data_IF_196904489494
#
_entry.id   IF_196904489494
#
_cell.length_a   1.000
_cell.length_b   1.000
_cell.length_c   1.000
_cell.angle_alpha   90.00
_cell.angle_beta   90.00
_cell.angle_gamma   90.00
#
_symmetry.space_group_name_H-M   'P 1'
#
loop_
_entity.id
_entity.type
_entity.pdbx_description
1 polymer ?
#
# COMPACT_ATOMS: atom_id res chain seq x y z
N UNK A 1 -19.17 17.19 -37.61
CA UNK A 1 -20.41 17.67 -38.32
C UNK A 1 -21.10 16.07 -38.13
N UNK A 2 -21.80 15.38 -37.56
CA UNK A 2 -22.43 14.48 -37.75
C UNK A 2 -22.56 13.01 -38.27
N UNK A 3 -22.29 12.10 -37.57
CA UNK A 3 -21.96 10.50 -37.64
C UNK A 3 -23.71 10.36 -37.30
N UNK A 4 -24.60 10.43 -38.33
CA UNK A 4 -25.77 10.28 -38.39
C UNK A 4 -25.72 9.22 -39.62
N UNK A 5 -25.72 8.15 -39.73
CA UNK A 5 -26.75 6.90 -40.51
C UNK A 5 -25.95 5.47 -40.24
N UNK A 6 -26.34 5.19 -39.72
CA UNK A 6 -26.22 3.39 -39.16
C UNK A 6 -27.39 2.98 -38.93
N UNK A 7 -28.08 3.92 -37.94
CA UNK A 7 -28.98 2.93 -37.15
C UNK A 7 -30.40 3.41 -37.73
N UNK A 8 -30.62 3.66 -38.95
CA UNK A 8 -31.97 3.80 -39.67
C UNK A 8 -32.63 2.83 -40.33
N UNK A 9 -33.27 2.18 -39.64
CA UNK A 9 -34.43 0.97 -39.88
C UNK A 9 -34.49 0.19 -39.00
N UNK A 10 -35.65 -0.38 -38.32
CA UNK A 10 -35.92 -0.73 -37.54
C UNK A 10 -35.10 -2.27 -37.20
N UNK A 11 -34.10 -2.19 -36.51
CA UNK A 11 -33.76 -3.57 -36.07
C UNK A 11 -34.91 -4.09 -34.95
N UNK A 12 -35.72 -5.49 -35.36
CA UNK A 12 -36.43 -5.36 -34.62
C UNK A 12 -36.64 -5.61 -33.20
N UNK A 13 -37.97 -5.70 -32.65
CA UNK A 13 -38.09 -6.44 -30.88
C UNK A 13 -37.74 -8.10 -31.56
N UNK A 14 -37.85 -8.35 -32.47
CA UNK A 14 -37.83 -9.76 -32.81
C UNK A 14 -36.18 -10.60 -32.38
N UNK A 15 -34.72 -9.95 -31.75
CA UNK A 15 -33.94 -10.46 -31.77
C UNK A 15 -33.94 -10.19 -30.11
N UNK A 16 -34.48 -9.32 -29.60
CA UNK A 16 -34.62 -9.57 -28.05
C UNK A 16 -35.71 -11.09 -27.93
N UNK A 17 -36.93 -10.76 -28.43
CA UNK A 17 -37.75 -12.56 -28.86
C UNK A 17 -36.99 -13.39 -28.54
N UNK A 18 -35.71 -13.68 -29.51
CA UNK A 18 -34.90 -15.11 -29.35
C UNK A 18 -34.30 -15.21 -28.71
N UNK A 19 -33.61 -14.25 -27.74
CA UNK A 19 -32.82 -13.82 -26.71
C UNK A 19 -34.01 -14.49 -25.50
N UNK A 20 -34.54 -13.68 -25.38
CA UNK A 20 -36.08 -14.38 -24.43
C UNK A 20 -36.69 -15.45 -24.23
N UNK A 21 -36.79 -15.76 -25.57
CA UNK A 21 -37.14 -17.18 -25.85
C UNK A 21 -36.09 -18.29 -25.38
N UNK A 22 -35.26 -18.02 -25.63
CA UNK A 22 -33.80 -18.80 -25.31
C UNK A 22 -33.77 -18.71 -23.62
N UNK A 23 -33.87 -17.84 -23.29
CA UNK A 23 -33.61 -18.21 -21.48
C UNK A 23 -35.28 -18.38 -21.17
N UNK A 24 -36.33 -18.77 -21.37
CA UNK A 24 -37.43 -19.20 -21.65
C UNK A 24 -37.46 -20.71 -21.49
N UNK A 25 -36.69 -21.24 -22.46
CA UNK A 25 -36.51 -22.64 -23.06
C UNK A 25 -35.62 -23.44 -22.09
N UNK A 26 -34.43 -22.18 -21.15
CA UNK A 26 -33.35 -22.72 -20.83
C UNK A 26 -34.04 -23.03 -19.02
N UNK A 27 -34.63 -21.53 -18.71
CA UNK A 27 -34.95 -21.91 -17.05
C UNK A 27 -36.11 -22.34 -16.83
N UNK A 28 -37.01 -22.09 -17.87
CA UNK A 28 -38.54 -22.49 -17.79
C UNK A 28 -39.39 -21.34 -17.58
N UNK A 29 -38.76 -20.10 -17.29
CA UNK A 29 -39.31 -18.66 -17.53
C UNK A 29 -38.92 -17.81 -17.70
N UNK A 30 -38.73 -16.51 -17.48
CA UNK A 30 -37.88 -15.04 -17.79
C UNK A 30 -37.71 -14.52 -16.64
N UNK A 31 -36.51 -14.61 -16.32
CA UNK A 31 -36.40 -13.87 -14.69
C UNK A 31 -36.49 -12.03 -14.64
N UNK A 32 -37.17 -11.59 -14.04
CA UNK A 32 -37.12 -9.97 -13.62
C UNK A 32 -35.93 -9.51 -14.12
N UNK A 33 -34.91 -10.04 -13.66
CA UNK A 33 -33.34 -9.67 -13.86
C UNK A 33 -33.16 -9.11 -15.35
N UNK A 34 -33.44 -9.67 -16.42
CA UNK A 34 -33.56 -9.13 -18.13
C UNK A 34 -34.55 -8.44 -18.37
N UNK A 35 -35.77 -7.99 -17.62
CA UNK A 35 -36.66 -7.05 -18.18
C UNK A 35 -36.29 -5.50 -18.14
N UNK A 36 -35.26 -5.61 -17.49
CA UNK A 36 -35.23 -3.67 -18.15
C UNK A 36 -33.72 -3.71 -19.43
N UNK A 37 -33.46 -4.63 -19.36
CA UNK A 37 -32.39 -4.85 -20.80
C UNK A 37 -33.31 -5.39 -22.29
N UNK A 38 -34.99 -5.46 -22.17
CA UNK A 38 -35.86 -5.81 -23.38
C UNK A 38 -35.85 -5.22 -24.61
N UNK A 39 -35.56 -3.41 -24.23
CA UNK A 39 -35.64 -2.75 -25.51
C UNK A 39 -33.40 -2.47 -26.13
N UNK A 40 -33.00 -3.52 -25.55
CA UNK A 40 -31.98 -3.06 -25.61
C UNK A 40 -30.84 -4.74 -26.67
N UNK A 41 -30.98 -5.16 -27.76
CA UNK A 41 -30.48 -6.74 -27.59
C UNK A 41 -29.28 -6.89 -27.40
N UNK A 42 -28.36 -5.41 -27.12
CA UNK A 42 -26.78 -6.04 -27.25
C UNK A 42 -26.82 -6.05 -25.60
N UNK A 43 -27.68 -5.62 -24.82
CA UNK A 43 -27.71 -5.59 -23.22
C UNK A 43 -28.06 -7.06 -22.87
N UNK A 44 -29.17 -6.89 -23.33
CA UNK A 44 -29.97 -8.55 -23.41
C UNK A 44 -28.73 -9.79 -24.08
N UNK A 45 -28.11 -9.82 -24.71
CA UNK A 45 -27.18 -10.69 -25.24
C UNK A 45 -26.01 -10.76 -24.86
N UNK A 46 -25.85 -10.08 -23.91
CA UNK A 46 -24.54 -9.60 -23.09
C UNK A 46 -25.24 -10.20 -21.80
N UNK A 47 -25.96 -9.98 -20.88
CA UNK A 47 -26.57 -10.50 -19.80
C UNK A 47 -27.03 -12.11 -20.09
N UNK A 48 -27.49 -12.29 -20.85
CA UNK A 48 -27.79 -13.74 -20.80
C UNK A 48 -26.30 -14.68 -21.40
N UNK A 49 -25.63 -13.97 -22.41
CA UNK A 49 -24.12 -15.18 -22.36
C UNK A 49 -23.40 -14.68 -20.86
N UNK A 50 -23.68 -13.81 -20.44
CA UNK A 50 -22.84 -13.72 -18.91
C UNK A 50 -23.36 -14.71 -17.99
N UNK A 51 -24.75 -15.24 -17.69
CA UNK A 51 -25.86 -15.66 -17.24
C UNK A 51 -25.42 -17.15 -17.10
N UNK A 52 -25.31 -17.46 -18.89
CA UNK A 52 -25.24 -19.00 -18.87
C UNK A 52 -23.51 -19.81 -18.38
N UNK A 53 -22.53 -18.94 -19.47
CA UNK A 53 -21.33 -18.92 -19.53
C UNK A 53 -20.62 -19.10 -18.12
N UNK A 54 -21.20 -17.72 -16.59
CA UNK A 54 -20.16 -18.06 -15.63
C UNK A 54 -21.02 -18.46 -14.43
N UNK A 55 -22.17 -19.21 -15.02
CA UNK A 55 -23.22 -19.22 -13.81
C UNK A 55 -24.34 -20.78 -14.14
N UNK A 56 -24.31 -21.35 -14.73
CA UNK A 56 -25.57 -22.19 -15.31
C UNK A 56 -24.87 -23.27 -15.92
N UNK A 57 -23.74 -22.48 -16.80
CA UNK A 57 -22.80 -23.79 -16.90
C UNK A 57 -21.24 -24.16 -17.09
N UNK A 58 -21.31 -23.25 -16.14
CA UNK A 58 -20.14 -23.55 -14.94
C UNK A 58 -19.82 -24.20 -13.83
N UNK A 59 -19.23 -24.93 -13.61
CA UNK A 59 -18.66 -26.73 -13.57
C UNK A 59 -18.69 -26.50 -11.60
N UNK A 60 -18.61 -25.53 -11.11
CA UNK A 60 -18.72 -25.45 -9.65
C UNK A 60 -19.94 -25.79 -9.27
N UNK A 61 -19.77 -26.52 -7.82
CA UNK A 61 -21.49 -27.08 -7.77
C UNK A 61 -22.20 -25.68 -7.16
N UNK A 62 -23.42 -26.08 -7.82
CA UNK A 62 -24.29 -24.99 -7.59
C UNK A 62 -24.60 -24.59 -5.93
N UNK A 63 -24.51 -25.73 -4.95
CA UNK A 63 -24.73 -25.30 -3.95
C UNK A 63 -23.84 -24.20 -3.65
N UNK A 64 -22.29 -24.16 -3.91
CA UNK A 64 -21.34 -23.18 -3.52
C UNK A 64 -21.56 -21.97 -3.80
N UNK A 65 -22.01 -22.12 -5.20
CA UNK A 65 -22.68 -21.01 -6.36
C UNK A 65 -23.38 -20.34 -5.39
N UNK A 66 -24.41 -21.01 -5.13
CA UNK A 66 -25.39 -20.22 -4.50
C UNK A 66 -25.67 -19.64 -3.01
N UNK A 67 -24.56 -20.53 -2.40
CA UNK A 67 -24.05 -19.95 -1.07
C UNK A 67 -22.97 -18.53 -1.33
N UNK A 68 -22.02 -18.70 -1.96
CA UNK A 68 -21.47 -17.15 -2.41
C UNK A 68 -22.24 -16.22 -2.96
N UNK A 69 -23.03 -16.49 -4.15
CA UNK A 69 -24.18 -15.41 -4.65
C UNK A 69 -25.16 -15.25 -3.32
N UNK A 70 -25.59 -16.11 -2.74
CA UNK A 70 -26.27 -14.97 -1.69
C UNK A 70 -25.12 -14.51 -0.63
N UNK A 71 -24.14 -14.89 0.04
CA UNK A 71 -23.26 -13.66 0.91
C UNK A 71 -23.25 -12.66 0.37
N UNK A 72 -22.50 -12.67 -0.93
CA UNK A 72 -22.23 -11.45 -1.60
C UNK A 72 -23.04 -9.91 -2.43
N UNK A 73 -24.25 -10.99 -2.33
CA UNK A 73 -25.63 -10.12 -2.27
C UNK A 73 -26.10 -9.32 -0.96
N UNK A 74 -25.32 -9.76 -0.07
CA UNK A 74 -25.57 -8.67 1.26
C UNK A 74 -25.16 -7.12 1.27
N UNK A 75 -24.21 -7.32 0.17
CA UNK A 75 -23.39 -5.94 -0.06
C UNK A 75 -24.05 -4.82 -1.32
N UNK A 76 -25.49 -5.54 -1.19
CA UNK A 76 -26.18 -4.92 -2.39
C UNK A 76 -27.57 -4.41 -1.98
N UNK A 77 -27.84 -3.18 -2.49
CA UNK A 77 -28.95 -2.38 -1.54
C UNK A 77 -30.54 -3.05 -2.19
N UNK A 78 -30.28 -2.90 -3.16
CA UNK A 78 -31.59 -3.97 -3.68
C UNK A 78 -31.67 -5.55 -4.00
N UNK A 79 -32.62 -6.21 -3.03
CA UNK A 79 -33.15 -7.52 -2.46
C UNK A 79 -32.76 -8.42 -3.56
N UNK A 80 -33.24 -7.87 -4.74
CA UNK A 80 -33.46 -8.98 -6.00
C UNK A 80 -32.35 -10.41 -6.19
N UNK A 81 -30.99 -10.14 -6.11
CA UNK A 81 -30.32 -11.28 -5.93
C UNK A 81 -29.93 -11.94 -4.97
N UNK A 82 -30.19 -11.31 -3.83
CA UNK A 82 -30.18 -12.57 -2.56
C UNK A 82 -31.60 -12.91 -1.95
N UNK A 83 -32.68 -12.02 -2.37
CA UNK A 83 -33.97 -13.13 -1.94
C UNK A 83 -33.97 -14.49 -3.25
N UNK A 84 -33.19 -14.06 -4.46
CA UNK A 84 -33.37 -15.12 -5.54
C UNK A 84 -32.73 -16.22 -5.44
N UNK A 85 -31.11 -15.89 -4.40
CA UNK A 85 -30.08 -17.18 -4.64
C UNK A 85 -30.39 -17.51 -3.09
N UNK A 86 -30.64 -16.98 -2.09
CA UNK A 86 -31.45 -17.79 -0.84
C UNK A 86 -32.74 -18.58 -0.61
N UNK A 87 -33.06 -17.97 -2.02
CA UNK A 87 -34.71 -18.97 -1.76
C UNK A 87 -34.23 -20.62 -2.77
N UNK A 88 -33.31 -20.22 -3.44
CA UNK A 88 -32.49 -21.12 -4.48
C UNK A 88 -31.47 -22.38 -3.48
N UNK A 89 -30.87 -21.68 -2.42
CA UNK A 89 -30.50 -22.94 -1.56
C UNK A 89 -31.28 -23.77 -0.78
N UNK A 90 -32.76 -23.73 -0.53
CA UNK A 90 -33.52 -24.58 -0.44
C UNK A 90 -33.74 -25.93 -1.16
N UNK A 91 -34.11 -25.94 -2.52
CA UNK A 91 -34.24 -26.84 -3.04
C UNK A 91 -33.17 -27.70 -2.83
N UNK A 92 -31.52 -26.79 -3.13
CA UNK A 92 -30.41 -27.77 -2.98
C UNK A 92 -30.08 -28.68 -1.71
N UNK A 93 -30.72 -28.54 -1.11
CA UNK A 93 -31.02 -29.22 0.23
C UNK A 93 -30.58 -28.42 1.49
N UNK A 94 -30.32 -27.21 1.87
CA UNK A 94 -29.98 -26.33 2.57
C UNK A 94 -31.30 -26.25 3.59
N UNK A 95 -31.03 -26.06 4.97
CA UNK A 95 -32.54 -25.84 5.75
C UNK A 95 -32.50 -24.20 5.60
N UNK A 96 -33.78 -24.15 6.19
CA UNK A 96 -34.05 -22.72 6.47
C UNK A 96 -33.33 -22.31 7.52
N UNK A 97 -33.13 -22.71 8.46
CA UNK A 97 -32.34 -21.79 9.76
C UNK A 97 -31.11 -21.87 9.04
N UNK A 98 -30.48 -22.70 8.36
CA UNK A 98 -28.59 -22.66 8.14
C UNK A 98 -28.72 -21.47 6.90
N UNK A 99 -29.69 -21.06 6.07
CA UNK A 99 -30.09 -20.54 5.78
C UNK A 99 -29.96 -19.04 6.18
N UNK A 100 -30.24 -18.80 7.15
CA UNK A 100 -30.56 -17.74 7.70
C UNK A 100 -29.29 -17.59 8.53
N UNK A 101 -28.55 -18.55 9.32
CA UNK A 101 -27.24 -18.80 9.77
C UNK A 101 -26.36 -17.88 8.97
N UNK A 102 -26.06 -18.25 7.82
CA UNK A 102 -25.19 -17.52 6.77
C UNK A 102 -25.54 -16.38 6.45
N UNK A 103 -26.89 -15.60 6.09
CA UNK A 103 -26.96 -14.59 5.74
C UNK A 103 -27.04 -13.80 7.02
N UNK A 104 -26.82 -13.96 8.56
CA UNK A 104 -26.76 -13.32 9.58
C UNK A 104 -25.61 -12.85 10.03
N UNK A 105 -24.58 -14.12 9.52
CA UNK A 105 -23.40 -13.88 9.89
C UNK A 105 -22.87 -12.26 9.96
N UNK A 106 -21.90 -11.66 10.53
CA UNK A 106 -21.49 -10.26 10.71
C UNK A 106 -20.53 -10.31 9.06
N UNK A 107 -19.98 -8.87 9.15
CA UNK A 107 -19.05 -8.94 7.93
C UNK A 107 -17.40 -9.07 8.43
N UNK A 108 -17.19 -10.20 7.57
CA UNK A 108 -15.88 -10.90 7.83
C UNK A 108 -14.82 -9.48 8.65
N UNK A 109 -14.24 -10.13 9.39
CA UNK A 109 -13.53 -9.07 10.09
C UNK A 109 -11.82 -10.06 9.70
N UNK A 110 -10.54 -8.89 9.45
CA UNK A 110 -9.33 -9.44 9.06
C UNK A 110 -8.95 -10.29 9.67
N UNK A 111 -8.83 -10.61 11.34
CA UNK A 111 -8.70 -12.12 11.91
C UNK A 111 -9.63 -13.59 11.16
N UNK A 112 -10.52 -13.09 11.18
CA UNK A 112 -12.05 -14.41 11.03
C UNK A 112 -11.00 -14.65 9.14
N UNK A 113 -10.93 -13.55 8.28
CA UNK A 113 -10.12 -13.74 7.01
C UNK A 113 -8.54 -14.61 7.26
N UNK A 114 -7.79 -14.05 8.38
CA UNK A 114 -6.36 -14.68 8.75
C UNK A 114 -6.71 -16.03 9.01
N UNK A 115 -7.96 -16.89 9.83
CA UNK A 115 -7.72 -18.20 9.86
C UNK A 115 -8.05 -18.64 8.85
N UNK A 116 -9.09 -17.92 7.61
CA UNK A 116 -9.36 -18.79 6.39
C UNK A 116 -8.25 -19.45 5.53
N UNK A 117 -7.43 -17.81 5.07
CA UNK A 117 -6.04 -17.92 4.78
C UNK A 117 -4.86 -19.09 5.56
N UNK A 118 -5.08 -19.14 6.98
CA UNK A 118 -4.15 -19.78 6.96
C UNK A 118 -4.43 -21.56 6.99
N UNK A 119 -5.80 -21.82 7.03
CA UNK A 119 -6.14 -23.42 6.53
C UNK A 119 -6.26 -23.37 5.31
N UNK A 120 -6.45 -22.71 4.07
CA UNK A 120 -5.71 -22.28 2.81
C UNK A 120 -4.35 -22.82 2.56
N UNK A 121 -3.34 -22.34 3.52
CA UNK A 121 -2.48 -22.52 3.34
C UNK A 121 -1.63 -23.57 4.11
N UNK A 122 -2.38 -24.68 4.95
CA UNK A 122 -2.18 -25.74 5.43
C UNK A 122 -2.79 -26.99 4.81
N UNK A 123 -3.46 -26.54 3.74
CA UNK A 123 -3.89 -27.38 2.48
C UNK A 123 -2.93 -28.05 1.71
N UNK A 124 -2.60 -29.35 1.44
CA UNK A 124 -1.85 -29.66 0.44
C UNK A 124 -2.18 -29.19 -1.32
N UNK A 125 -3.51 -29.07 -1.24
CA UNK A 125 -4.17 -28.64 -2.55
C UNK A 125 -4.98 -30.06 -2.58
N UNK A 126 -5.58 -29.43 -4.22
CA UNK A 126 -6.80 -30.40 -4.01
C UNK A 126 -6.98 -31.61 -5.49
N UNK A 127 -5.60 -31.92 -6.15
CA UNK A 127 -5.37 -32.42 -7.13
C UNK A 127 -6.39 -32.53 -8.19
N UNK A 128 -6.60 -31.25 -8.48
CA UNK A 128 -8.06 -31.06 -9.54
C UNK A 128 -9.49 -31.27 -9.06
N UNK A 129 -9.63 -31.87 -8.29
CA UNK A 129 -11.12 -31.75 -8.16
C UNK A 129 -11.67 -30.26 -7.26
N UNK A 130 -12.88 -30.57 -7.09
CA UNK A 130 -13.71 -29.14 -6.58
C UNK A 130 -13.60 -29.84 -4.70
N UNK A 131 -13.36 -28.97 -3.64
CA UNK A 131 -13.18 -29.66 -2.50
C UNK A 131 -15.10 -30.25 -1.80
N UNK A 132 -14.76 -30.87 -1.04
CA UNK A 132 -16.17 -31.73 -0.07
C UNK A 132 -17.26 -30.52 0.09
N UNK A 133 -18.80 -30.90 -0.79
CA UNK A 133 -19.44 -29.82 0.31
C UNK A 133 -19.22 -30.12 1.75
N UNK A 134 -19.59 -28.49 2.18
CA UNK A 134 -19.59 -28.29 3.53
C UNK A 134 -18.04 -28.86 4.59
N UNK A 135 -17.26 -28.96 3.82
CA UNK A 135 -15.85 -29.05 4.13
C UNK A 135 -15.18 -28.17 4.80
N UNK A 136 -14.16 -28.28 6.18
CA UNK A 136 -13.28 -27.03 6.44
C UNK A 136 -12.60 -26.00 5.01
N UNK A 137 -12.20 -26.97 4.10
CA UNK A 137 -11.96 -26.23 3.02
C UNK A 137 -12.49 -25.39 1.95
N UNK A 138 -13.95 -25.94 2.06
CA UNK A 138 -15.01 -25.45 1.15
C UNK A 138 -15.60 -24.05 1.46
N UNK A 139 -15.87 -24.08 2.77
CA UNK A 139 -16.22 -23.15 3.78
C UNK A 139 -14.75 -21.97 3.90
N UNK A 140 -13.39 -22.04 3.95
CA UNK A 140 -12.35 -21.53 3.80
C UNK A 140 -12.44 -20.61 2.40
N UNK A 141 -12.52 -21.14 1.04
CA UNK A 141 -12.55 -21.32 0.09
C UNK A 141 -13.62 -20.14 -0.09
N UNK A 142 -15.27 -20.84 0.24
CA UNK A 142 -16.37 -19.74 0.63
C UNK A 142 -15.60 -18.34 0.82
N UNK A 143 -15.25 -17.48 2.22
CA UNK A 143 -15.15 -17.32 2.63
C UNK A 143 -13.97 -15.77 2.33
N UNK A 144 -13.02 -16.59 1.66
CA UNK A 144 -11.80 -16.01 0.61
C UNK A 144 -12.14 -15.36 -0.32
N UNK A 145 -13.51 -16.22 -0.89
CA UNK A 145 -14.07 -15.70 -2.24
C UNK A 145 -14.84 -14.39 -2.21
N UNK A 146 -15.53 -14.57 -1.11
CA UNK A 146 -15.83 -12.86 -0.65
C UNK A 146 -15.52 -11.75 -0.32
N UNK A 147 -14.33 -12.30 0.18
CA UNK A 147 -12.88 -11.34 0.27
C UNK A 147 -12.57 -10.81 -1.05
N UNK A 148 -12.61 -11.50 -2.06
CA UNK A 148 -12.32 -11.41 -3.28
C UNK A 148 -12.97 -10.64 -3.66
N UNK A 149 -13.97 -10.46 -4.02
CA UNK A 149 -15.12 -10.10 -3.76
C UNK A 149 -15.41 -8.93 -3.69
N UNK A 150 -14.51 -8.59 -2.11
CA UNK A 150 -15.08 -7.45 -1.41
C UNK A 150 -13.62 -6.23 -1.97
N UNK A 151 -12.70 -6.77 -2.67
CA UNK A 151 -11.19 -6.73 -2.86
C UNK A 151 -10.52 -6.09 -1.53
N UNK A 152 -10.92 -7.16 -0.80
CA UNK A 152 -10.16 -7.16 0.66
C UNK A 152 -8.85 -8.04 0.67
N UNK A 153 -7.53 -7.90 1.02
CA UNK A 153 -6.35 -9.03 0.40
C UNK A 153 -6.58 -9.74 -0.09
N UNK A 154 -6.69 -8.90 -1.89
CA UNK A 154 -7.27 -10.02 -2.58
C UNK A 154 -6.09 -10.70 -3.65
N UNK A 155 -4.53 -10.36 -3.20
CA UNK A 155 -3.62 -10.75 -3.46
C UNK A 155 -3.24 -12.03 -3.02
N UNK A 156 -3.02 -12.23 -1.81
CA UNK A 156 -2.38 -13.14 -1.04
C UNK A 156 -3.27 -14.16 -0.87
N UNK A 157 -4.56 -14.06 -0.88
CA UNK A 157 -5.97 -14.82 -0.66
C UNK A 157 -6.14 -15.73 -2.42
N UNK A 158 -5.83 -14.83 -3.13
CA UNK A 158 -5.90 -15.36 -4.89
C UNK A 158 -4.66 -16.31 -4.87
N UNK A 159 -3.77 -16.21 -4.38
CA UNK A 159 -1.95 -16.54 -4.82
C UNK A 159 -2.44 -17.98 -3.34
N UNK A 160 -3.33 -18.16 -2.59
CA UNK A 160 -3.66 -19.68 -2.03
C UNK A 160 -4.86 -20.12 -2.14
N UNK A 161 -5.25 -20.02 -2.79
CA UNK A 161 -7.16 -20.30 -3.32
C UNK A 161 -6.61 -21.18 -4.76
N UNK A 162 -5.93 -20.18 -5.46
CA UNK A 162 -4.83 -20.53 -7.08
C UNK A 162 -3.97 -21.85 -6.65
N UNK A 163 -3.25 -22.13 -5.71
CA UNK A 163 -2.75 -23.33 -5.37
C UNK A 163 -3.37 -24.18 -5.26
N UNK A 164 -4.33 -23.71 -3.86
CA UNK A 164 -5.50 -25.09 -3.59
C UNK A 164 -6.23 -25.53 -4.51
N UNK A 165 -6.60 -25.02 -5.60
CA UNK A 165 -7.86 -25.16 -6.55
C UNK A 165 -7.16 -25.93 -7.89
N UNK A 166 -6.08 -25.51 -7.99
CA UNK A 166 -5.46 -25.34 -9.37
C UNK A 166 -5.82 -24.57 -10.29
N UNK A 167 -5.00 -23.87 -11.22
CA UNK A 167 -5.76 -22.86 -12.05
C UNK A 167 -6.77 -23.08 -13.03
N UNK A 168 -7.70 -24.09 -13.05
CA UNK A 168 -8.65 -24.26 -14.31
C UNK A 168 -9.52 -23.87 -13.27
N UNK A 169 -10.30 -24.54 -11.60
CA UNK A 169 -11.05 -23.88 -10.90
C UNK A 169 -11.00 -22.53 -10.62
N UNK A 170 -10.09 -21.94 -10.36
CA UNK A 170 -9.85 -20.82 -9.64
C UNK A 170 -10.27 -19.79 -10.80
N UNK A 171 -9.92 -20.08 -12.06
CA UNK A 171 -10.14 -19.10 -13.22
C UNK A 171 -11.74 -19.51 -13.19
N UNK A 172 -12.14 -20.48 -13.48
CA UNK A 172 -13.72 -20.58 -12.93
C UNK A 172 -14.87 -19.78 -11.94
N UNK A 173 -13.99 -20.06 -10.69
CA UNK A 173 -14.35 -18.86 -9.74
C UNK A 173 -14.27 -17.60 -9.99
N UNK A 174 -13.14 -17.21 -10.37
CA UNK A 174 -12.62 -15.41 -10.38
C UNK A 174 -13.99 -15.13 -11.47
N UNK A 175 -14.26 -16.25 -12.79
CA UNK A 175 -15.22 -15.86 -13.38
C UNK A 175 -16.54 -15.45 -12.45
N UNK A 176 -16.87 -16.48 -11.79
CA UNK A 176 -17.99 -16.65 -11.54
C UNK A 176 -18.69 -15.47 -10.41
N UNK A 177 -17.36 -14.99 -9.61
CA UNK A 177 -17.19 -13.83 -8.84
C UNK A 177 -17.27 -12.43 -10.08
N UNK A 178 -16.68 -11.98 -10.56
CA UNK A 178 -16.85 -11.51 -11.95
C UNK A 178 -17.83 -11.10 -12.02
N UNK A 179 -18.84 -12.27 -12.79
CA UNK A 179 -20.11 -12.50 -12.81
C UNK A 179 -21.42 -11.58 -12.01
N UNK A 180 -21.30 -12.00 -10.70
CA UNK A 180 -21.74 -11.77 -9.57
C UNK A 180 -21.58 -10.14 -9.22
N UNK A 181 -20.52 -9.64 -9.60
CA UNK A 181 -20.43 -8.21 -9.42
C UNK A 181 -21.10 -7.33 -10.29
N UNK A 182 -20.96 -8.10 -11.76
CA UNK A 182 -21.81 -7.15 -12.65
C UNK A 182 -23.18 -7.45 -12.36
N UNK A 183 -23.29 -8.40 -12.19
CA UNK A 183 -24.92 -8.41 -11.56
C UNK A 183 -25.39 -8.20 -10.58
N UNK A 184 -25.07 -7.58 -9.30
CA UNK A 184 -25.24 -6.98 -8.36
C UNK A 184 -25.43 -5.50 -8.93
N UNK A 185 -24.39 -5.02 -9.93
CA UNK A 185 -24.12 -3.54 -10.53
C UNK A 185 -25.36 -3.06 -11.17
N UNK A 186 -25.53 -4.29 -11.82
CA UNK A 186 -26.91 -4.12 -12.81
C UNK A 186 -28.32 -4.39 -12.06
N UNK A 187 -28.32 -5.01 -10.50
CA UNK A 187 -29.49 -4.97 -10.09
C UNK A 187 -29.65 -3.22 -9.21
N UNK A 188 -28.49 -2.70 -8.53
CA UNK A 188 -28.67 -1.79 -8.12
C UNK A 188 -28.81 -0.37 -9.03
N UNK A 189 -28.68 -0.13 -10.12
CA UNK A 189 -29.28 0.28 -11.09
C UNK A 189 -30.36 0.50 -11.64
N UNK A 190 -31.37 -0.47 -11.48
CA UNK A 190 -32.44 -1.38 -11.64
C UNK A 190 -33.40 -1.75 -10.27
N UNK A 191 -33.87 -0.62 -9.79
CA UNK A 191 -34.20 -1.07 -8.19
C UNK A 191 -35.82 -1.29 -8.07
N UNK A 192 -36.67 -0.86 -9.69
CA UNK A 192 -37.54 -1.65 -9.90
C UNK A 192 -37.52 -2.95 -10.24
N UNK A 193 -36.55 -4.20 -10.08
CA UNK A 193 -36.47 -5.43 -10.37
C UNK A 193 -37.25 -6.52 -8.95
N UNK A 194 -38.78 -6.19 -9.35
CA UNK A 194 -39.83 -7.59 -8.67
C UNK A 194 -38.89 -8.62 -8.22
N UNK A 195 -38.63 -8.82 -6.84
CA UNK A 195 -38.12 -10.55 -6.93
C UNK A 195 -39.42 -11.37 -6.43
N UNK A 196 -40.19 -10.76 -6.16
CA UNK A 196 -41.98 -11.34 -6.15
C UNK A 196 -42.41 -11.88 -7.11
N UNK A 197 -41.89 -11.59 -8.48
CA UNK A 197 -42.63 -11.75 -9.27
C UNK A 197 -41.25 -13.01 -10.35
N UNK A 198 -40.12 -12.95 -9.30
CA UNK A 198 -39.49 -14.37 -9.95
C UNK A 198 -40.01 -15.43 -9.73
N UNK A 199 -40.16 -16.62 -10.08
CA UNK A 199 -40.67 -17.77 -9.62
C UNK A 199 -40.14 -18.44 -8.63
N UNK A 200 -38.40 -18.55 -8.80
CA UNK A 200 -37.71 -19.48 -7.23
C UNK A 200 -38.36 -18.41 -6.04
N UNK A 201 -38.82 -17.61 -6.17
CA UNK A 201 -39.04 -16.97 -5.15
C UNK A 201 -40.04 -17.07 -4.85
N UNK A 202 -41.41 -17.26 -5.52
CA UNK A 202 -42.40 -17.61 -5.38
C UNK A 202 -42.60 -18.98 -5.20
N UNK A 203 -42.20 -20.00 -5.96
CA UNK A 203 -42.35 -21.14 -5.17
C UNK A 203 -41.37 -21.45 -4.14
N UNK A 204 -40.75 -21.32 -3.84
CA UNK A 204 -39.54 -21.83 -2.84
C UNK A 204 -39.89 -20.60 -1.09
N UNK A 205 -39.67 -19.50 -1.42
CA UNK A 205 -40.21 -18.58 -0.17
C UNK A 205 -41.06 -19.08 0.98
N UNK A 206 -42.55 -18.98 0.55
CA UNK A 206 -43.36 -19.28 1.66
C UNK A 206 -42.87 -20.88 2.68
N UNK A 207 -42.47 -21.77 2.02
CA UNK A 207 -42.34 -22.68 2.69
C UNK A 207 -40.99 -22.58 3.71
N UNK A 208 -40.08 -21.34 2.87
CA UNK A 208 -38.89 -21.45 4.03
C UNK A 208 -39.31 -20.39 4.79
N UNK A 209 -40.30 -19.50 4.85
CA UNK A 209 -41.15 -18.92 5.81
C UNK A 209 -41.68 -19.68 6.84
N UNK A 210 -41.93 -20.72 6.12
CA UNK A 210 -42.57 -21.77 7.28
C UNK A 210 -42.27 -22.52 8.20
N UNK A 211 -40.82 -22.76 7.69
CA UNK A 211 -40.10 -23.43 8.36
C UNK A 211 -38.91 -22.74 9.14
N UNK A 212 -38.61 -21.36 9.21
CA UNK A 212 -38.22 -20.31 9.91
C UNK A 212 -38.21 -19.27 9.49
N UNK A 213 -39.36 -18.71 10.41
CA UNK A 213 -40.26 -17.45 10.64
C UNK A 213 -39.49 -15.65 10.64
N UNK A 214 -38.48 -16.16 11.52
CA UNK A 214 -37.51 -15.20 11.79
C UNK A 214 -36.61 -14.40 10.61
N UNK A 215 -36.73 -15.53 9.20
CA UNK A 215 -36.49 -15.45 8.01
C UNK A 215 -36.98 -13.96 7.46
N UNK A 216 -38.50 -13.75 7.90
CA UNK A 216 -39.40 -12.48 7.42
C UNK A 216 -38.63 -11.42 8.39
N UNK A 217 -38.49 -11.13 9.32
CA UNK A 217 -37.48 -10.54 10.00
C UNK A 217 -36.73 -9.84 9.47
N UNK A 218 -35.65 -11.07 8.66
CA UNK A 218 -34.61 -10.20 7.98
C UNK A 218 -34.57 -9.90 7.27
N UNK A 219 -35.89 -9.98 6.13
CA UNK A 219 -35.89 -9.83 4.88
C UNK A 219 -36.38 -8.23 5.07
N UNK A 220 -36.96 -8.16 5.60
CA UNK A 220 -38.04 -7.04 5.97
C UNK A 220 -37.01 -6.27 6.46
N UNK A 221 -36.10 -6.16 7.36
CA UNK A 221 -34.71 -5.09 7.66
C UNK A 221 -33.56 -5.49 6.99
N UNK A 222 -33.28 -5.70 6.02
CA UNK A 222 -32.16 -6.48 4.71
C UNK A 222 -31.82 -4.76 4.31
N UNK A 223 -32.21 -3.86 3.71
CA UNK A 223 -32.03 -2.87 3.18
C UNK A 223 -31.30 -2.13 4.53
N UNK A 224 -32.06 -1.93 5.94
CA UNK A 224 -31.01 -1.03 6.86
C UNK A 224 -29.85 -2.33 7.03
N UNK A 225 -29.99 -3.44 7.28
CA UNK A 225 -28.82 -4.38 7.63
C UNK A 225 -27.25 -4.12 7.16
N UNK A 226 -27.48 -3.91 5.11
CA UNK A 226 -26.62 -3.55 4.20
C UNK A 226 -26.04 -1.90 4.40
N UNK A 227 -27.21 -1.14 4.40
CA UNK A 227 -26.56 0.33 4.94
C UNK A 227 -25.61 0.25 6.38
N UNK A 228 -26.12 -0.14 7.20
CA UNK A 228 -25.18 -0.29 8.55
C UNK A 228 -23.87 -1.21 8.28
N UNK A 229 -24.02 -2.30 7.38
CA UNK A 229 -22.50 -2.84 7.07
C UNK A 229 -21.74 -1.98 6.02
N UNK A 230 -22.29 -1.53 4.93
CA UNK A 230 -21.87 0.23 4.37
C UNK A 230 -21.33 1.23 5.35
N UNK A 231 -21.56 1.70 5.79
CA UNK A 231 -21.42 2.22 7.27
C UNK A 231 -20.12 2.18 8.07
N UNK A 232 -20.44 1.00 8.15
CA UNK A 232 -19.29 0.34 9.69
C UNK A 232 -17.94 -0.14 8.77
N UNK A 233 -18.08 -0.37 7.33
CA UNK A 233 -16.76 -0.61 6.30
C UNK A 233 -16.34 0.66 5.88
N UNK A 234 -16.97 1.94 5.86
CA UNK A 234 -16.95 3.23 5.40
C UNK A 234 -15.65 4.04 7.12
N UNK A 235 -16.13 4.03 8.07
CA UNK A 235 -15.46 4.35 9.02
C UNK A 235 -14.62 3.70 9.07
N UNK A 236 -14.66 2.05 9.47
CA UNK A 236 -13.34 1.16 9.76
C UNK A 236 -12.32 2.00 8.38
N UNK A 237 -12.13 1.78 7.12
CA UNK A 237 -11.39 2.43 6.00
C UNK A 237 -10.86 3.91 6.53
N UNK A 238 -11.70 4.47 7.42
CA UNK A 238 -11.22 5.61 8.09
C UNK A 238 -10.47 5.92 8.75
N UNK A 239 -10.65 5.03 9.68
CA UNK A 239 -10.17 4.60 10.90
C UNK A 239 -8.55 4.11 10.46
N UNK A 240 -8.66 3.04 9.61
CA UNK A 240 -6.80 2.39 9.43
C UNK A 240 -6.22 3.80 8.38
N UNK A 241 -6.86 4.42 7.88
CA UNK A 241 -6.27 5.38 7.02
C UNK A 241 -5.62 6.41 8.39
N UNK A 242 -6.68 7.03 9.12
CA UNK A 242 -6.22 7.95 10.23
C UNK A 242 -5.00 7.07 10.71
N UNK A 243 -5.11 6.02 11.68
CA UNK A 243 -3.74 5.34 12.29
C UNK A 243 -2.80 5.28 11.65
N UNK A 244 -3.14 4.65 10.28
CA UNK A 244 -1.69 4.86 9.21
C UNK A 244 -1.05 6.33 9.12
N UNK A 245 -1.80 7.36 8.91
CA UNK A 245 -1.00 8.94 8.69
C UNK A 245 -0.40 9.12 10.40
N UNK A 246 -1.25 8.85 11.50
CA UNK A 246 -0.35 9.53 12.58
C UNK A 246 0.84 8.59 13.19
N UNK A 247 0.92 7.06 12.66
CA UNK A 247 2.17 6.52 12.88
C UNK A 247 3.13 6.75 11.62
N UNK A 248 2.63 7.51 10.02
CA UNK A 248 3.53 8.02 9.37
C UNK A 248 4.05 9.82 10.13
N UNK A 249 3.33 10.23 10.55
CA UNK A 249 3.35 11.79 11.19
C UNK A 249 4.80 11.41 12.54
N UNK A 250 4.42 10.33 13.56
CA UNK A 250 5.31 9.62 14.12
C UNK A 250 6.63 9.13 13.87
N UNK A 251 6.71 8.83 12.76
CA UNK A 251 8.34 8.27 12.23
C UNK A 251 8.90 9.49 11.64
N UNK A 252 8.22 10.91 10.78
CA UNK A 252 8.31 12.21 10.29
C UNK A 252 9.27 12.77 11.53
N UNK A 253 8.45 13.00 12.68
CA UNK A 253 8.42 13.54 13.87
C UNK A 253 10.19 13.27 14.52
N UNK A 254 9.98 11.67 14.73
CA UNK A 254 11.24 11.06 15.45
C UNK A 254 12.53 11.34 14.36
N UNK A 255 12.22 11.51 13.03
CA UNK A 255 13.46 12.09 12.13
C UNK A 255 13.76 13.37 11.94
N UNK A 256 13.14 14.19 12.16
CA UNK A 256 13.10 15.55 12.44
C UNK A 256 13.77 15.81 13.52
N UNK A 257 13.18 15.17 14.88
CA UNK A 257 14.06 15.39 16.41
C UNK A 257 15.51 14.44 16.28
N UNK A 258 15.30 13.84 15.34
CA UNK A 258 17.17 13.14 14.90
C UNK A 258 18.30 14.03 14.35
N UNK A 259 17.75 14.22 13.32
CA UNK A 259 18.12 15.57 12.30
C UNK A 259 18.79 16.51 12.84
N UNK A 260 17.40 17.44 13.87
CA UNK A 260 17.78 18.72 14.68
C UNK A 260 18.83 18.34 15.98
N UNK A 261 18.69 16.96 16.35
CA UNK A 261 19.97 17.18 17.32
C UNK A 261 21.07 16.70 17.39
N UNK A 262 20.86 15.72 15.78
CA UNK A 262 22.82 15.93 15.06
C UNK A 262 23.53 17.43 14.52
N UNK A 263 22.50 18.27 14.39
CA UNK A 263 22.59 19.75 13.88
C UNK A 263 22.95 20.24 15.19
N UNK A 264 22.32 20.15 15.88
CA UNK A 264 22.57 21.18 17.13
C UNK A 264 23.80 20.43 17.95
N UNK A 265 24.16 19.18 18.02
CA UNK A 265 25.54 18.68 18.28
C UNK A 265 26.82 18.99 17.80
N UNK A 266 26.79 19.04 16.52
CA UNK A 266 27.42 19.55 15.70
C UNK A 266 27.67 21.45 15.76
N UNK A 267 26.76 21.74 15.87
CA UNK A 267 26.82 23.76 16.16
C UNK A 267 27.48 23.60 17.32
N UNK A 268 26.88 23.06 18.45
CA UNK A 268 27.87 23.26 19.96
C UNK A 268 29.37 22.71 20.11
N UNK A 269 29.96 21.72 19.12
CA UNK A 269 31.28 22.01 19.03
C UNK A 269 32.21 23.01 19.38
N UNK A 270 32.76 22.99 20.01
CA UNK A 270 33.83 24.67 20.45
C UNK A 270 34.86 24.78 20.03
N UNK A 271 34.94 23.43 18.59
CA UNK A 271 36.47 23.68 17.29
C UNK A 271 35.85 23.70 16.33
N UNK A 272 36.28 24.07 15.70
CA UNK A 272 35.35 24.82 13.83
C UNK A 272 35.76 22.86 13.26
N UNK A 273 34.42 22.89 12.64
CA UNK A 273 34.19 21.70 12.06
C UNK A 273 33.51 21.71 10.67
N UNK A 274 34.67 21.49 9.86
CA UNK A 274 34.39 21.09 8.05
C UNK A 274 34.04 20.09 8.01
N UNK A 275 32.97 19.54 6.62
CA UNK A 275 32.38 18.47 6.12
C UNK A 275 32.62 18.52 5.02
N UNK A 276 33.44 17.82 4.26
CA UNK A 276 33.31 17.97 2.46
C UNK A 276 32.31 16.31 1.95
N UNK A 277 31.78 16.59 0.86
CA UNK A 277 31.93 15.20 -0.15
C UNK A 277 33.42 14.06 -0.74
N UNK A 278 33.27 13.65 -1.19
CA UNK A 278 34.11 12.32 -1.18
C UNK A 278 34.67 12.49 -2.72
N UNK A 279 34.39 13.92 -3.42
CA UNK A 279 34.69 13.92 -4.84
C UNK A 279 36.26 13.71 -4.84
N UNK A 280 36.80 13.85 -6.34
CA UNK A 280 38.51 13.99 -6.48
C UNK A 280 38.58 15.32 -6.24
N UNK A 281 37.72 16.25 -6.60
CA UNK A 281 38.23 17.87 -5.71
C UNK A 281 36.81 17.80 -4.95
N UNK A 282 37.10 17.55 -3.62
CA UNK A 282 36.51 17.67 -2.25
C UNK A 282 35.74 19.01 -2.33
N UNK A 283 34.34 18.93 -2.30
CA UNK A 283 33.82 20.11 -1.98
C UNK A 283 33.15 20.46 -0.74
N UNK A 284 33.09 21.90 -0.29
CA UNK A 284 32.50 21.80 1.25
C UNK A 284 30.82 21.38 1.30
N UNK A 285 30.44 20.48 2.41
CA UNK A 285 29.04 20.27 2.84
C UNK A 285 28.40 21.26 3.54
N UNK A 286 29.57 21.47 4.71
CA UNK A 286 28.95 22.10 5.84
C UNK A 286 29.92 22.94 6.80
N UNK A 287 29.73 23.85 6.97
CA UNK A 287 30.64 24.58 8.04
C UNK A 287 29.87 24.96 9.59
N UNK A 288 30.68 24.32 11.05
CA UNK A 288 29.72 24.85 11.40
C UNK A 288 30.15 26.14 12.10
N UNK A 289 29.44 27.17 13.09
CA UNK A 289 29.80 28.71 13.31
C UNK A 289 30.95 29.17 13.93
N UNK A 290 32.08 27.91 14.56
CA UNK A 290 33.56 28.27 15.09
C UNK A 290 34.16 28.19 13.53
N UNK A 291 33.93 27.57 12.55
CA UNK A 291 35.15 27.34 11.31
C UNK A 291 34.43 28.81 10.59
N UNK A 292 33.09 29.07 10.55
CA UNK A 292 32.82 30.05 9.65
C UNK A 292 33.58 31.69 10.27
N UNK A 293 33.36 31.45 11.72
CA UNK A 293 34.51 32.82 12.44
C UNK A 293 35.69 32.66 11.59
N UNK A 294 36.47 31.26 12.16
CA UNK A 294 38.13 30.92 11.35
C UNK A 294 38.01 31.21 10.29
N UNK A 295 37.63 30.84 9.18
CA UNK A 295 37.79 31.01 8.26
C UNK A 295 37.17 31.87 7.18
N UNK A 296 36.32 32.80 7.78
CA UNK A 296 35.32 34.25 7.33
C UNK A 296 34.52 34.12 5.85
N UNK A 297 33.96 32.41 6.26
CA UNK A 297 33.11 31.92 4.78
C UNK A 297 31.56 31.58 5.69
N UNK A 298 30.75 32.19 5.68
CA UNK A 298 29.47 31.66 5.81
C UNK A 298 29.37 29.75 5.56
N UNK A 299 28.45 29.22 5.86
CA UNK A 299 28.44 28.00 5.26
C UNK A 299 27.37 28.42 4.27
N UNK A 300 26.55 29.32 3.50
CA UNK A 300 26.07 29.53 2.22
C UNK A 300 26.88 29.41 1.11
N UNK A 301 27.67 30.55 1.53
CA UNK A 301 29.33 30.75 0.95
C UNK A 301 29.88 29.75 -0.10
N UNK A 302 30.39 29.19 0.98
CA UNK A 302 31.33 27.58 1.47
C UNK A 302 30.68 26.11 0.27
N UNK A 303 29.52 26.60 0.75
CA UNK A 303 28.98 24.70 0.19
C UNK A 303 28.88 24.70 -1.34
N UNK A 304 29.37 23.72 -1.73
CA UNK A 304 30.26 23.82 -3.31
C UNK A 304 31.18 24.03 -3.63
N UNK A 305 31.85 25.22 -2.45
CA UNK A 305 33.10 25.46 -2.87
C UNK A 305 34.14 24.43 -2.72
N UNK A 306 35.07 24.30 -3.64
CA UNK A 306 36.63 23.55 -3.08
C UNK A 306 36.91 23.77 -1.94
N UNK A 307 37.50 22.95 -1.15
CA UNK A 307 37.48 22.48 0.34
C UNK A 307 38.69 23.61 0.58
N UNK A 308 39.99 23.64 -0.38
CA UNK A 308 41.26 23.56 -0.78
C UNK A 308 41.13 25.29 -0.60
N UNK A 309 39.81 26.17 -1.04
CA UNK A 309 40.25 27.60 -1.06
C UNK A 309 39.40 27.80 0.06
N UNK A 310 38.46 27.69 0.55
CA UNK A 310 37.85 27.78 2.33
C UNK A 310 38.49 27.17 3.25
N UNK A 311 39.32 26.26 3.19
CA UNK A 311 40.17 25.68 4.33
C UNK A 311 41.65 26.21 3.64
N UNK A 312 42.54 27.29 4.20
CA UNK A 312 43.45 27.62 3.44
C UNK A 312 44.58 27.79 4.02
N UNK A 313 45.23 26.54 3.82
CA UNK A 313 46.19 26.37 5.25
C UNK A 313 47.87 26.47 3.96
N UNK A 314 48.79 27.09 5.20
CA UNK A 314 50.24 27.06 4.90
C UNK A 314 51.02 26.74 6.30
N UNK A 315 52.57 26.18 6.07
CA UNK A 315 52.87 26.47 7.19
C UNK A 315 53.78 27.40 7.63
N UNK A 316 53.95 27.47 8.59
CA UNK A 316 53.82 29.05 9.64
C UNK A 316 55.36 29.45 9.36
N UNK A 317 56.42 28.60 9.75
CA UNK A 317 58.03 29.25 9.02
C UNK A 317 58.11 29.65 7.71
N UNK A 318 57.81 28.48 6.86
CA UNK A 318 58.60 28.11 5.40
C UNK A 318 57.54 28.96 4.41
N UNK A 319 56.12 29.42 5.26
CA UNK A 319 54.81 29.93 4.67
C UNK A 319 54.90 29.34 3.17
N UNK A 320 54.55 27.48 2.72
CA UNK A 320 55.01 27.24 1.69
C UNK A 320 53.29 26.83 1.80
N UNK A 321 52.94 26.05 1.31
CA UNK A 321 51.46 25.57 1.08
C UNK A 321 51.22 24.11 1.86
N UNK A 322 50.75 23.83 2.65
CA UNK A 322 50.56 22.73 3.65
C UNK A 322 49.81 21.61 2.61
N UNK A 323 50.05 20.15 3.43
CA UNK A 323 49.75 19.27 2.47
C UNK A 323 48.47 19.23 2.91
N UNK A 324 47.14 18.87 2.33
CA UNK A 324 46.29 19.15 2.24
C UNK A 324 45.12 17.79 3.26
N UNK A 325 44.66 17.50 4.52
CA UNK A 325 44.61 16.39 5.10
C UNK A 325 43.70 15.72 4.94
N UNK A 326 42.55 16.57 3.96
CA UNK A 326 41.31 16.01 3.23
C UNK A 326 41.58 15.38 2.29
N UNK A 327 42.46 15.48 0.95
CA UNK A 327 42.86 14.85 0.23
C UNK A 327 43.86 13.58 0.41
N UNK A 328 44.49 14.14 1.93
CA UNK A 328 45.58 12.81 2.41
C UNK A 328 44.48 11.87 3.31
N UNK A 329 43.06 11.95 3.84
CA UNK A 329 42.46 11.14 4.62
C UNK A 329 41.45 10.47 3.29
N UNK A 330 40.97 10.81 2.16
CA UNK A 330 40.52 10.23 1.20
C UNK A 330 41.17 9.20 0.56
N UNK A 331 42.62 9.14 0.18
CA UNK A 331 43.91 8.48 0.06
C UNK A 331 44.06 7.32 0.86
N UNK A 332 43.97 7.38 2.19
CA UNK A 332 45.06 6.81 2.97
C UNK A 332 43.68 6.26 3.84
N UNK A 333 42.18 6.62 3.99
CA UNK A 333 40.96 5.98 4.73
C UNK A 333 41.29 6.13 5.71
N UNK A 334 42.13 6.99 6.39
CA UNK A 334 42.69 6.81 7.98
C UNK A 334 42.09 8.33 8.54
N UNK A 335 42.31 8.00 10.25
CA UNK A 335 42.50 9.05 10.86
C UNK A 335 43.97 10.24 10.66
N UNK A 336 43.86 11.49 10.05
CA UNK A 336 45.03 12.51 9.50
C UNK A 336 45.29 13.19 10.37
N UNK A 337 46.21 13.23 11.29
CA UNK A 337 46.32 14.74 11.99
C UNK A 337 46.91 15.57 10.93
N UNK A 338 47.07 16.82 11.40
CA UNK A 338 48.04 18.16 10.55
C UNK A 338 49.15 18.23 11.57
N UNK A 339 50.03 18.49 10.23
CA UNK A 339 51.49 18.46 10.53
C UNK A 339 51.67 19.94 11.50
N UNK A 340 52.40 19.51 12.56
CA UNK A 340 52.88 20.85 13.33
C UNK A 340 53.05 22.42 12.79
N UNK A 341 52.91 23.03 13.57
CA UNK A 341 53.01 24.22 12.71
C UNK A 341 52.41 24.92 11.51
N UNK A 342 51.03 24.47 11.13
CA UNK A 342 49.96 25.12 10.05
C UNK A 342 49.49 26.48 10.69
N UNK A 343 49.05 27.26 9.79
CA UNK A 343 48.19 28.31 9.77
C UNK A 343 47.62 28.30 8.78
N UNK A 344 46.17 28.44 9.24
CA UNK A 344 45.07 28.93 8.28
C UNK A 344 44.31 30.45 8.11
N UNK A 345 45.23 30.69 6.85
CA UNK A 345 44.38 32.14 6.11
C UNK A 345 42.81 32.11 6.18
N UNK A 346 42.27 32.40 6.91
CA UNK A 346 41.03 33.31 6.69
C UNK A 346 40.44 34.28 5.48
N UNK A 347 39.70 34.41 4.88
CA UNK A 347 39.22 35.47 3.59
C UNK A 347 39.88 36.39 3.65
N UNK A 348 39.67 36.97 4.67
CA UNK A 348 39.95 38.66 4.87
C UNK A 348 41.82 38.69 4.81
N UNK A 349 42.41 37.60 5.27
CA UNK A 349 43.90 37.49 5.43
C UNK A 349 44.45 37.32 6.81
N UNK A 350 43.27 36.78 7.70
CA UNK A 350 43.47 36.81 9.06
C UNK A 350 44.43 35.53 9.27
N UNK A 351 45.00 35.39 10.42
CA UNK A 351 46.38 34.01 10.48
C UNK A 351 45.90 33.37 11.79
N UNK A 352 45.49 32.11 11.87
CA UNK A 352 45.35 31.63 13.28
C UNK A 352 46.34 30.13 13.09
N UNK A 353 47.39 30.06 14.12
CA UNK A 353 47.78 28.78 14.16
C UNK A 353 46.87 27.62 14.68
N UNK A 354 46.75 26.76 13.79
CA UNK A 354 45.90 25.89 14.41
C UNK A 354 46.10 24.63 14.43
N UNK A 355 45.36 23.76 14.71
CA UNK A 355 45.91 22.09 15.70
C UNK A 355 44.71 21.25 15.02
N UNK A 356 45.00 20.16 14.49
CA UNK A 356 43.56 19.76 13.76
C UNK A 356 43.83 18.21 13.38
N UNK A 357 42.54 17.46 13.22
CA UNK A 357 42.64 15.83 12.80
C UNK A 357 41.34 15.74 11.64
N UNK A 358 41.51 15.09 10.83
CA UNK A 358 40.95 15.11 9.81
C UNK A 358 40.65 13.62 9.81
N UNK A 359 38.82 12.60 9.19
CA UNK A 359 38.67 11.69 9.31
C UNK A 359 37.72 11.18 8.34
N UNK A 360 37.29 10.25 7.95
CA UNK A 360 36.39 9.83 7.29
C UNK A 360 35.26 9.95 7.32
N UNK A 361 34.13 10.46 6.96
CA UNK A 361 32.86 9.98 7.02
C UNK A 361 32.60 8.42 6.44
N UNK A 362 32.36 7.81 6.35
CA UNK A 362 32.02 6.35 6.32
C UNK A 362 30.30 5.98 6.22
N UNK A 363 29.67 5.63 5.61
CA UNK A 363 28.36 5.27 5.29
C UNK A 363 28.76 3.74 4.49
N UNK A 364 27.89 2.93 5.08
CA UNK A 364 27.93 1.34 4.82
C UNK A 364 29.01 0.59 3.86
N UNK A 365 30.57 1.40 4.78
CA UNK A 365 31.52 0.97 4.28
C UNK A 365 32.25 1.19 3.27
N UNK A 366 31.75 2.51 2.52
CA UNK A 366 31.75 3.70 1.71
C UNK A 366 32.10 4.68 2.49
N UNK A 367 33.27 5.65 1.24
CA UNK A 367 33.57 7.01 2.09
C UNK A 367 32.90 7.91 1.28
N UNK A 368 31.53 8.83 2.47
CA UNK A 368 31.08 9.55 1.21
C UNK A 368 31.49 11.01 1.57
N UNK A 369 32.31 10.98 2.06
CA UNK A 369 33.43 12.29 2.73
C UNK A 369 34.46 12.55 3.74
N UNK A 370 34.51 13.78 4.30
CA UNK A 370 35.86 13.89 5.32
C UNK A 370 35.24 15.22 6.14
N UNK A 371 35.26 14.61 7.41
CA UNK A 371 35.25 15.68 8.70
C UNK A 371 36.52 16.28 9.01
N UNK A 372 36.59 17.00 9.05
CA UNK A 372 37.96 18.09 9.54
C UNK A 372 37.70 19.12 10.62
N UNK A 373 38.50 18.89 11.85
CA UNK A 373 37.49 19.59 13.28
C UNK A 373 39.31 20.01 13.52
N UNK A 374 39.35 21.26 13.41
CA UNK A 374 40.18 22.23 13.78
C UNK A 374 40.20 23.59 14.70
N UNK A 375 41.18 23.69 15.63
CA UNK A 375 41.15 24.48 16.78
C UNK A 375 42.35 25.91 16.60
N UNK A 376 41.94 26.91 16.99
CA UNK A 376 42.51 27.94 16.73
C UNK A 376 43.60 28.02 18.29
N UNK A 377 45.05 27.68 18.23
CA UNK A 377 45.87 27.75 19.30
C UNK A 377 47.13 28.93 19.41
N UNK A 378 46.54 30.07 18.54
CA UNK A 378 47.40 31.20 18.66
C UNK A 378 47.71 31.74 19.83
N UNK A 379 47.04 32.09 20.35
CA UNK A 379 47.58 32.74 21.93
C UNK A 379 48.10 31.46 22.58
N UNK A 380 48.28 29.96 22.51
CA UNK A 380 49.09 29.11 23.05
C UNK A 380 50.35 28.70 22.66
N UNK A 381 50.46 29.17 21.48
CA UNK A 381 51.74 28.96 20.65
C UNK A 381 52.55 30.43 21.16
N UNK A 382 52.09 31.68 20.90
CA UNK A 382 52.67 33.13 20.97
C UNK A 382 53.42 32.74 22.47
N UNK A 383 52.73 32.44 23.71
CA UNK A 383 52.85 32.07 25.19
C UNK A 383 54.00 30.82 25.21
N UNK A 384 54.14 30.26 24.77
CA UNK A 384 55.27 29.17 24.11
C UNK A 384 56.21 29.76 23.96
N UNK A 385 56.34 30.36 22.62
CA UNK A 385 57.59 30.93 21.82
C UNK A 385 58.07 31.88 22.47
N UNK A 386 57.38 32.56 23.33
CA UNK A 386 57.54 33.78 24.49
C UNK A 386 58.49 32.95 25.83
N UNK A 387 58.14 32.00 25.92
CA UNK A 387 58.93 31.69 26.92
C UNK A 387 60.07 30.50 26.84
N UNK A 388 59.93 30.15 25.36
CA UNK A 388 60.93 29.68 24.65
C UNK A 388 62.36 30.61 24.65
N UNK A 389 62.16 31.88 24.16
CA UNK A 389 62.91 33.16 23.64
C UNK A 389 63.47 33.46 25.04
N UNK A 390 62.46 33.78 26.11
CA UNK A 390 62.75 33.56 27.56
C UNK A 390 64.27 32.72 28.23
N UNK A 391 63.50 31.53 28.13
CA UNK A 391 64.68 30.43 28.84
C UNK A 391 65.63 30.72 27.57
N UNK A 392 66.27 30.68 26.65
CA UNK A 392 67.25 30.97 25.64
C UNK A 392 67.98 31.71 25.93
N UNK A 393 67.31 33.13 26.54
CA UNK A 393 68.13 34.18 26.87
C UNK A 393 68.66 34.10 28.34
N UNK A 394 67.97 33.39 29.00
CA UNK A 394 68.51 32.96 30.57
C UNK A 394 69.80 31.44 30.43
N UNK A 395 69.63 30.85 29.01
CA UNK A 395 71.10 29.88 29.06
C UNK A 395 72.06 30.10 28.37
N UNK A 396 72.07 31.58 27.71
CA UNK A 396 73.35 31.88 26.68
C UNK A 396 74.03 33.36 27.64
#
# INVERSE_FOLDING_TARGET
MRLQTVWGGLVPNDLCQVVFKQIKDRLGFIPPFFEPAASSPIVLENLWYQTRTAYLDNPIPDLFKEKLAALVSRYCLVPYCLMCHSTTLRPLGMRSSDILDILQQPAMSFDELAVHSALLRAHEGTQGLWPKADSDLENAILHCAVSIFLNQDSHEVSVEIKRVLGQEYYDLLILFIAYNKTALQWAEAHPELSYEADLRVQTNLPGMLSETPELKNFFQNYKIKVKEQGDRRSNWLTQEYVTLLAEQKKIQKELQMSQDWLSATLIGIGDAVIATDAAAEPKITFLNPVAEALTGWTVDEARGQPADKVFHIVHQYTRQRAVDPILKVLREKKIVGLANHTVLIAKDGTEFVIEDSAAPIIHEGTIEGVVLVFRDTTLQHNLQESERIADAELKA
#
